data_IF_556959936109
#
_entry.id   IF_556959936109
#
_cell.length_a   1.000
_cell.length_b   1.000
_cell.length_c   1.000
_cell.angle_alpha   90.00
_cell.angle_beta   90.00
_cell.angle_gamma   90.00
#
_symmetry.space_group_name_H-M   'P 1'
#
loop_
_entity.id
_entity.type
_entity.pdbx_description
1 polymer ?
#
# COMPACT_ATOMS: atom_id res chain seq x y z
N UNK A 1 18.98 18.11 0.98
CA UNK A 1 18.77 17.22 0.57
C UNK A 1 20.15 16.23 -0.16
N UNK A 2 20.32 15.79 -0.83
CA UNK A 2 21.47 14.71 -2.01
C UNK A 2 20.70 15.54 -2.79
N UNK A 3 21.55 15.94 -3.99
CA UNK A 3 20.88 15.79 -5.30
C UNK A 3 20.38 15.06 -6.04
N UNK A 4 20.48 13.95 -5.16
CA UNK A 4 21.09 12.46 -5.82
C UNK A 4 19.53 11.11 -5.57
N UNK A 5 18.70 12.07 -4.94
CA UNK A 5 17.93 10.77 -5.13
C UNK A 5 16.30 11.31 -6.08
N UNK A 6 15.93 10.23 -7.03
CA UNK A 6 15.32 10.22 -8.26
C UNK A 6 13.96 9.69 -7.55
N UNK A 7 13.03 10.54 -7.86
CA UNK A 7 11.48 10.35 -7.14
C UNK A 7 10.78 10.37 -8.34
N UNK A 8 9.20 10.98 -7.94
CA UNK A 8 8.33 11.17 -9.02
C UNK A 8 9.01 12.34 -9.48
N UNK A 9 9.19 13.44 -8.62
CA UNK A 9 9.52 14.59 -9.20
C UNK A 9 10.52 14.40 -9.78
N UNK A 10 11.25 13.46 -10.29
CA UNK A 10 12.65 13.48 -11.55
C UNK A 10 11.97 13.33 -12.72
N UNK A 11 10.49 12.61 -12.65
CA UNK A 11 10.00 12.12 -13.88
C UNK A 11 8.97 13.28 -14.58
N UNK A 12 9.63 14.46 -15.65
CA UNK A 12 8.75 15.44 -15.82
C UNK A 12 7.51 15.17 -16.48
N UNK A 13 7.20 13.45 -17.50
CA UNK A 13 6.51 13.12 -18.09
C UNK A 13 5.31 12.87 -16.98
N UNK A 14 5.22 12.54 -16.04
CA UNK A 14 4.16 12.09 -14.51
C UNK A 14 3.28 13.40 -14.12
N UNK A 15 3.41 14.52 -14.70
CA UNK A 15 2.39 16.33 -14.44
C UNK A 15 1.66 16.41 -13.30
N UNK A 16 2.79 15.45 -12.40
CA UNK A 16 2.26 15.76 -10.38
C UNK A 16 2.97 16.75 -10.16
N UNK A 17 2.40 17.59 -8.82
CA UNK A 17 2.81 18.18 -8.12
C UNK A 17 3.28 17.33 -6.65
N UNK A 18 4.10 17.52 -6.29
CA UNK A 18 4.82 17.71 -5.01
C UNK A 18 4.23 18.49 -3.71
N UNK A 19 3.73 17.85 -2.78
CA UNK A 19 2.95 18.45 -1.61
C UNK A 19 4.09 18.26 -0.13
N UNK A 20 3.88 19.27 0.72
CA UNK A 20 4.65 18.46 2.30
C UNK A 20 3.39 18.88 2.93
N UNK A 21 2.47 18.15 3.71
CA UNK A 21 1.82 18.37 4.33
C UNK A 21 2.22 18.04 6.03
N UNK A 22 2.09 18.89 6.52
CA UNK A 22 2.10 18.21 8.58
C UNK A 22 0.75 18.05 8.88
N UNK A 23 0.51 17.29 9.70
CA UNK A 23 -0.41 16.26 10.48
C UNK A 23 -0.62 16.75 11.91
N UNK A 24 -1.81 16.91 12.37
CA UNK A 24 -1.47 16.75 13.87
C UNK A 24 -0.84 16.09 14.92
N UNK A 25 -0.38 14.46 14.31
CA UNK A 25 0.57 14.40 14.95
C UNK A 25 1.84 14.21 15.37
N UNK A 26 2.27 15.46 14.28
CA UNK A 26 3.74 15.51 13.87
C UNK A 26 4.54 15.22 12.82
N UNK A 27 3.90 14.23 12.32
CA UNK A 27 4.02 13.57 11.13
C UNK A 27 3.82 14.35 10.20
N UNK A 28 4.96 14.31 8.66
CA UNK A 28 5.11 15.30 7.47
C UNK A 28 4.80 14.04 6.53
N UNK A 29 3.78 14.43 5.69
CA UNK A 29 3.23 13.57 4.48
C UNK A 29 3.78 14.50 3.27
N UNK A 30 4.75 13.29 2.74
CA UNK A 30 5.15 13.78 1.66
C UNK A 30 3.85 13.18 0.61
N UNK A 31 3.80 13.69 -0.50
CA UNK A 31 2.28 13.34 -1.62
C UNK A 31 2.83 14.02 -3.05
N UNK A 32 2.47 13.26 -3.82
CA UNK A 32 2.33 14.02 -5.09
C UNK A 32 0.40 13.55 -5.76
N UNK A 33 0.37 15.03 -6.18
CA UNK A 33 -1.26 14.68 -6.75
C UNK A 33 -1.25 15.71 -8.34
N UNK A 34 -2.44 15.20 -8.29
CA UNK A 34 -2.80 15.74 -10.29
C UNK A 34 -4.93 16.08 -10.14
N UNK A 35 -4.73 17.43 -9.39
CA UNK A 35 -5.96 17.35 -9.33
C UNK A 35 -6.48 18.07 -10.51
N UNK A 36 -7.85 17.41 -11.03
CA UNK A 36 -8.77 17.88 -11.72
C UNK A 36 -10.08 18.84 -11.37
N UNK A 37 -9.95 19.26 -10.13
CA UNK A 37 -11.01 20.05 -9.62
C UNK A 37 -12.22 19.39 -9.29
N UNK A 38 -12.80 18.42 -9.60
CA UNK A 38 -13.88 18.13 -9.60
C UNK A 38 -13.87 15.79 -9.45
N UNK A 39 -15.06 15.63 -9.05
CA UNK A 39 -15.06 14.39 -8.72
C UNK A 39 -14.49 13.34 -7.78
N UNK A 40 -14.39 12.45 -7.40
CA UNK A 40 -13.31 11.96 -6.26
C UNK A 40 -12.11 11.76 -6.35
N UNK A 41 -11.59 11.53 -5.37
CA UNK A 41 -9.72 11.40 -5.47
C UNK A 41 -9.50 10.19 -5.63
N UNK A 42 -8.71 9.41 -6.62
CA UNK A 42 -8.31 8.33 -6.67
C UNK A 42 -6.39 8.40 -5.26
N UNK A 43 -6.69 7.50 -4.35
CA UNK A 43 -5.48 7.52 -3.91
C UNK A 43 -4.45 5.95 -4.59
N UNK A 44 -3.46 6.41 -4.31
CA UNK A 44 -2.32 5.23 -4.91
C UNK A 44 -1.48 4.98 -3.52
N UNK A 45 -1.48 4.36 -2.92
CA UNK A 45 -0.65 3.76 -1.70
C UNK A 45 0.41 2.95 -1.86
N UNK A 46 1.35 3.37 -1.96
CA UNK A 46 2.46 2.02 -1.80
C UNK A 46 2.92 1.06 -0.60
N UNK A 47 3.84 0.24 -1.02
CA UNK A 47 4.01 -0.90 -0.08
C UNK A 47 5.61 -0.89 0.07
N UNK A 48 6.04 -1.80 0.98
CA UNK A 48 7.40 -2.23 1.45
C UNK A 48 8.11 -3.28 0.02
N UNK A 49 9.70 -2.78 -0.20
CA UNK A 49 10.52 -2.06 -0.19
C UNK A 49 10.12 -0.73 -0.76
N UNK A 50 9.64 -0.26 -1.44
CA UNK A 50 9.38 0.80 -2.22
C UNK A 50 8.58 2.54 -1.97
N UNK A 51 8.78 2.90 -2.33
CA UNK A 51 8.22 4.37 -2.28
C UNK A 51 6.61 4.46 -3.59
N UNK A 52 6.28 5.80 -3.33
CA UNK A 52 5.35 6.38 -4.22
C UNK A 52 5.68 6.19 -5.38
N UNK A 53 7.09 6.10 -5.97
CA UNK A 53 7.28 5.67 -7.14
C UNK A 53 7.36 4.63 -8.01
N UNK A 54 6.52 3.41 -7.42
CA UNK A 54 6.15 2.16 -8.10
C UNK A 54 4.92 2.83 -9.01
N UNK A 55 3.87 3.92 -8.64
CA UNK A 55 2.85 4.70 -9.01
C UNK A 55 3.25 4.46 -10.53
N UNK A 56 4.67 4.85 -11.05
CA UNK A 56 5.33 5.61 -12.35
C UNK A 56 4.28 5.39 -13.70
N UNK A 57 4.25 4.11 -13.67
CA UNK A 57 3.77 3.04 -14.66
C UNK A 57 1.93 3.46 -14.59
N UNK A 58 1.62 3.69 -13.57
CA UNK A 58 0.11 3.46 -13.22
C UNK A 58 -0.50 5.34 -13.79
N UNK A 59 0.00 6.10 -13.34
CA UNK A 59 -0.16 7.57 -12.99
C UNK A 59 -0.20 8.10 -14.64
N UNK A 60 0.16 7.92 -15.47
CA UNK A 60 0.39 8.12 -16.86
C UNK A 60 -1.18 7.63 -17.77
N UNK A 61 -1.69 6.37 -17.27
CA UNK A 61 -2.78 6.02 -17.58
C UNK A 61 -3.65 6.51 -17.06
N UNK A 62 -4.33 7.23 -15.47
CA UNK A 62 -4.77 7.56 -14.95
C UNK A 62 -5.09 9.16 -14.82
N UNK A 63 -3.82 10.29 -14.75
CA UNK A 63 -3.85 11.27 -14.22
C UNK A 63 -4.74 12.22 -15.36
N UNK A 64 -5.11 11.82 -16.26
CA UNK A 64 -6.14 12.73 -17.24
C UNK A 64 -7.40 12.30 -17.34
N UNK A 65 -7.75 11.14 -16.17
CA UNK A 65 -9.43 11.22 -15.93
C UNK A 65 -9.96 11.03 -14.42
N UNK A 66 -9.18 11.21 -13.26
CA UNK A 66 -9.50 11.42 -11.45
C UNK A 66 -8.14 12.25 -11.53
N UNK A 67 -8.87 13.05 -10.03
CA UNK A 67 -8.09 13.62 -9.48
C UNK A 67 -7.00 12.27 -8.46
N UNK A 68 -5.56 12.46 -8.37
CA UNK A 68 -4.45 11.68 -7.86
C UNK A 68 -4.44 12.51 -6.30
N UNK A 69 -3.83 11.04 -5.56
CA UNK A 69 -3.34 11.36 -4.30
C UNK A 69 -2.18 10.33 -4.72
N UNK A 70 -0.82 10.75 -4.57
CA UNK A 70 -0.05 9.60 -4.35
C UNK A 70 0.56 9.55 -2.97
N UNK A 71 0.96 9.52 -2.12
CA UNK A 71 1.57 9.59 -1.17
C UNK A 71 2.83 8.98 -1.08
N UNK A 72 3.76 9.15 -0.26
CA UNK A 72 5.11 8.46 0.64
C UNK A 72 4.27 8.20 1.76
N UNK A 73 4.48 7.12 1.81
CA UNK A 73 4.33 6.28 3.47
C UNK A 73 4.90 6.73 4.53
N UNK A 74 3.92 7.28 5.71
CA UNK A 74 5.05 7.72 6.71
C UNK A 74 5.70 6.74 7.48
N UNK A 75 6.94 7.12 7.83
CA UNK A 75 7.78 6.15 7.79
C UNK A 75 8.91 5.27 6.86
N UNK A 76 8.41 5.84 5.74
CA UNK A 76 8.96 5.42 4.61
C UNK A 76 9.87 6.43 3.91
N UNK A 77 10.63 5.94 3.22
CA UNK A 77 11.56 7.44 1.92
C UNK A 77 11.34 8.19 2.39
N UNK A 78 10.73 9.34 2.43
CA UNK A 78 10.53 10.67 2.45
C UNK A 78 9.01 11.66 3.52
N UNK A 79 8.52 10.68 3.79
CA UNK A 79 7.47 10.93 5.05
C UNK A 79 8.02 10.57 6.08
N UNK A 80 7.70 11.85 7.24
CA UNK A 80 8.49 11.22 8.46
C UNK A 80 7.21 10.78 9.32
N UNK A 81 7.71 9.76 10.08
CA UNK A 81 6.33 9.18 11.10
C UNK A 81 6.78 9.88 12.60
N UNK A 82 6.01 10.38 13.32
CA UNK A 82 5.89 10.29 14.53
C UNK A 82 4.84 10.60 15.66
N UNK A 83 4.82 9.64 16.84
CA UNK A 83 4.22 9.36 17.28
C UNK A 83 4.28 7.58 17.72
N UNK A 84 2.85 7.26 17.69
CA UNK A 84 2.57 5.46 17.83
C UNK A 84 2.49 5.49 15.83
N UNK A 85 3.87 4.03 15.86
CA UNK A 85 3.69 3.13 14.36
C UNK A 85 2.16 2.54 14.29
N UNK A 86 1.40 3.07 13.49
CA UNK A 86 0.59 1.40 13.04
C UNK A 86 -0.08 2.05 11.89
N UNK A 87 -0.50 0.66 11.30
CA UNK A 87 -1.62 0.85 10.08
C UNK A 87 -2.86 2.04 10.60
N UNK A 88 -3.55 2.15 11.51
CA UNK A 88 -4.23 3.24 11.89
C UNK A 88 -3.77 4.32 11.86
N UNK A 89 -2.99 4.62 12.82
CA UNK A 89 -2.33 6.22 12.79
C UNK A 89 -1.49 6.52 11.79
N UNK A 90 -1.31 5.70 10.45
CA UNK A 90 -0.73 5.92 9.09
C UNK A 90 -1.75 6.55 8.30
N UNK A 91 -2.65 5.76 8.61
CA UNK A 91 -4.13 5.84 7.57
C UNK A 91 -4.41 6.99 7.85
N UNK A 92 -4.48 7.51 9.49
CA UNK A 92 -5.32 9.12 9.83
C UNK A 92 -4.14 10.00 9.46
N UNK A 93 -3.05 9.73 9.48
CA UNK A 93 -1.89 10.73 8.59
C UNK A 93 -2.35 11.00 7.48
N UNK A 94 -2.36 10.10 6.59
CA UNK A 94 -2.78 10.11 5.22
C UNK A 94 -4.49 10.78 4.91
N UNK A 95 -4.72 10.25 5.24
CA UNK A 95 -6.27 11.08 5.39
C UNK A 95 -6.13 12.60 5.67
N UNK A 96 -5.90 13.18 6.77
CA UNK A 96 -5.24 14.53 7.23
C UNK A 96 -4.53 15.12 5.74
N UNK A 97 -3.85 14.36 5.84
CA UNK A 97 -2.91 15.10 4.10
C UNK A 97 -3.74 15.22 3.02
N UNK A 98 -5.25 14.21 2.82
CA UNK A 98 -5.38 14.15 1.28
C UNK A 98 -6.67 15.60 2.04
N UNK A 99 -7.24 15.49 3.24
CA UNK A 99 -8.36 16.31 3.03
C UNK A 99 -7.87 17.92 3.51
N UNK A 100 -6.75 18.09 3.57
CA UNK A 100 -5.99 19.35 3.31
C UNK A 100 -5.61 19.71 2.31
N UNK A 101 -5.67 18.70 1.17
CA UNK A 101 -5.67 18.84 -0.13
C UNK A 101 -6.46 18.98 -0.75
N UNK A 102 -7.58 17.95 -0.70
CA UNK A 102 -8.92 17.62 -1.59
C UNK A 102 -9.95 17.94 -0.62
N UNK A 103 -10.39 19.25 -0.25
CA UNK A 103 -11.27 18.91 1.27
C UNK A 103 -12.85 19.16 0.87
N UNK A 104 -13.47 18.04 1.77
CA UNK A 104 -14.79 17.65 1.26
C UNK A 104 -14.71 16.90 0.22
N UNK A 105 -14.08 16.04 -0.77
CA UNK A 105 -13.65 14.89 -1.84
C UNK A 105 -13.91 13.68 -1.38
N UNK A 106 -14.90 13.27 -1.99
CA UNK A 106 -14.68 11.48 -2.16
C UNK A 106 -13.52 10.75 -2.37
N UNK A 107 -13.56 9.61 -1.97
CA UNK A 107 -12.37 8.76 -1.55
C UNK A 107 -12.42 7.70 -2.58
N UNK A 108 -11.26 7.33 -3.48
CA UNK A 108 -11.62 6.05 -3.38
C UNK A 108 -9.52 5.16 -3.36
N UNK A 109 -9.89 4.39 -2.53
CA UNK A 109 -8.84 3.80 -2.05
C UNK A 109 -8.01 2.68 -3.19
N UNK A 110 -6.54 3.06 -3.50
CA UNK A 110 -6.00 1.93 -4.45
C UNK A 110 -5.06 1.38 -3.03
N UNK A 111 -4.34 0.77 -3.07
CA UNK A 111 -2.80 -0.07 -1.90
C UNK A 111 -2.55 -1.13 -2.65
N UNK A 112 -1.01 -1.21 -2.71
CA UNK A 112 -0.18 -2.02 -3.00
C UNK A 112 0.51 -2.40 -1.82
N UNK A 113 0.73 -4.01 -1.09
CA UNK A 113 1.31 -4.28 0.01
C UNK A 113 0.73 -3.93 1.35
N UNK A 114 1.97 -3.01 2.22
CA UNK A 114 1.43 -2.19 3.07
C UNK A 114 0.62 -1.10 3.15
N UNK A 115 0.65 -0.48 2.03
CA UNK A 115 -0.18 0.09 1.02
C UNK A 115 -1.95 -0.48 1.23
N UNK A 116 -2.56 -1.25 0.55
CA UNK A 116 -3.40 -2.00 0.92
C UNK A 116 -4.10 -2.38 2.26
N UNK A 117 -3.07 -2.64 3.11
CA UNK A 117 -3.11 -3.10 4.59
C UNK A 117 -3.36 -1.85 5.18
N UNK A 118 -3.17 -0.30 4.83
CA UNK A 118 -4.11 0.70 4.65
C UNK A 118 -5.13 0.78 4.77
N UNK A 119 -5.11 0.68 3.37
CA UNK A 119 -6.18 1.05 3.07
C UNK A 119 -7.77 -0.09 3.43
N UNK A 120 -7.50 -1.32 3.74
CA UNK A 120 -8.36 -2.22 4.00
C UNK A 120 -8.59 -2.05 5.74
N UNK A 121 -7.56 -1.59 6.54
CA UNK A 121 -8.19 -0.81 7.79
C UNK A 121 -8.87 0.33 8.13
N UNK A 122 -8.56 1.11 6.85
CA UNK A 122 -9.34 2.02 6.24
C UNK A 122 -10.75 2.23 5.93
N UNK A 123 -11.24 1.03 5.15
CA UNK A 123 -12.70 0.71 4.65
C UNK A 123 -13.20 0.19 5.57
N UNK A 124 -12.53 -0.70 6.79
CA UNK A 124 -13.08 -0.95 8.08
C UNK A 124 -14.12 0.02 8.72
N UNK A 125 -13.12 0.54 8.95
CA UNK A 125 -12.87 1.78 9.77
C UNK A 125 -13.88 2.93 9.28
N UNK A 126 -14.11 2.90 8.08
CA UNK A 126 -15.00 3.61 7.37
C UNK A 126 -16.70 3.27 7.53
N UNK A 127 -16.82 2.11 7.68
CA UNK A 127 -18.01 1.48 7.36
C UNK A 127 -18.29 0.72 9.16
N UNK A 128 -17.39 0.53 10.08
CA UNK A 128 -17.74 0.87 11.30
C UNK A 128 -16.64 1.86 12.11
N UNK A 129 -16.85 2.78 12.39
CA UNK A 129 -16.06 4.05 13.12
C UNK A 129 -15.99 3.53 14.42
N UNK A 130 -14.71 4.13 15.22
CA UNK A 130 -15.04 3.48 16.17
C UNK A 130 -15.31 4.89 17.03
N UNK A 131 -16.04 4.62 18.32
CA UNK A 131 -17.04 5.01 19.04
C UNK A 131 -16.49 5.93 19.97
N UNK A 132 -15.07 6.29 20.04
CA UNK A 132 -13.70 7.27 20.29
C UNK A 132 -13.80 8.97 20.02
N UNK A 133 -13.45 9.37 20.47
CA UNK A 133 -13.34 11.20 20.06
C UNK A 133 -12.57 10.99 18.70
N UNK A 134 -12.19 9.87 18.25
CA UNK A 134 -11.51 10.12 16.79
C UNK A 134 -12.45 9.70 15.77
N UNK A 135 -13.42 9.41 15.89
CA UNK A 135 -14.73 9.01 15.05
C UNK A 135 -14.72 10.01 14.10
N UNK A 136 -14.27 11.04 14.22
CA UNK A 136 -14.43 11.88 13.21
C UNK A 136 -13.49 12.07 12.37
N UNK A 137 -12.33 11.67 12.48
CA UNK A 137 -10.67 11.43 12.01
C UNK A 137 -11.41 10.14 11.08
N UNK A 138 -12.28 9.66 11.00
CA UNK A 138 -12.41 8.70 10.81
C UNK A 138 -13.82 8.59 9.38
N UNK A 139 -14.26 10.05 9.33
CA UNK A 139 -15.21 9.98 8.94
C UNK A 139 -15.12 10.42 7.30
N UNK A 140 -15.25 9.76 6.28
CA UNK A 140 -15.14 10.23 5.16
C UNK A 140 -15.73 9.30 3.91
N UNK A 141 -15.97 9.82 3.03
CA UNK A 141 -17.42 9.43 1.70
C UNK A 141 -16.12 8.17 1.28
N UNK A 142 -16.21 7.20 1.27
CA UNK A 142 -15.39 6.03 1.04
C UNK A 142 -16.04 5.52 -0.34
N UNK A 143 -16.06 5.44 -1.72
CA UNK A 143 -16.74 4.50 -3.21
C UNK A 143 -16.09 3.71 -3.42
N UNK A 144 -15.20 2.97 -3.26
CA UNK A 144 -14.52 1.70 -3.46
C UNK A 144 -13.14 1.47 -2.42
N UNK A 145 -12.58 0.57 -2.92
CA UNK A 145 -11.53 -0.21 -2.73
C UNK A 145 -10.79 -0.91 -3.42
N UNK A 146 -9.38 -0.72 -3.49
CA UNK A 146 -8.51 -1.59 -4.22
C UNK A 146 -7.28 -2.05 -4.01
N UNK A 147 -7.35 -3.36 -3.50
CA UNK A 147 -6.36 -4.27 -2.65
C UNK A 147 -5.38 -5.02 -3.54
N UNK A 148 -4.06 -4.69 -3.65
CA UNK A 148 -3.08 -5.32 -4.46
C UNK A 148 -2.11 -5.92 -4.16
N UNK A 149 -1.99 -7.46 -4.04
CA UNK A 149 -1.24 -8.77 -3.40
C UNK A 149 -0.99 -8.43 -2.32
N UNK A 150 -2.26 -8.80 -1.45
CA UNK A 150 -2.65 -9.05 -0.47
C UNK A 150 -3.83 -9.92 0.33
N UNK A 151 -3.81 -10.96 1.41
CA UNK A 151 -4.83 -11.48 2.10
C UNK A 151 -4.90 -10.53 3.36
N UNK A 152 -5.59 -10.45 4.05
CA UNK A 152 -6.04 -9.54 5.52
C UNK A 152 -4.67 -10.36 6.30
N UNK A 153 -4.20 -9.20 6.85
CA UNK A 153 -3.17 -9.40 7.88
C UNK A 153 -3.27 -10.73 8.94
N UNK A 154 -4.23 -11.03 9.51
CA UNK A 154 -4.48 -12.32 10.61
C UNK A 154 -4.29 -13.33 9.36
N UNK A 155 -4.53 -13.54 8.15
CA UNK A 155 -4.46 -14.97 7.67
C UNK A 155 -3.27 -14.93 7.28
N UNK A 156 -2.68 -14.01 6.70
CA UNK A 156 -0.96 -14.06 6.55
C UNK A 156 -0.21 -14.46 7.64
N UNK A 157 -0.74 -14.14 8.55
CA UNK A 157 -0.06 -14.07 10.21
C UNK A 157 -0.40 -15.68 10.59
N UNK A 158 -1.74 -16.11 10.19
CA UNK A 158 -1.77 -17.93 10.58
C UNK A 158 -1.07 -18.37 9.60
N UNK A 159 -0.48 -17.77 8.59
CA UNK A 159 0.27 -18.69 7.73
C UNK A 159 1.46 -19.48 7.68
N UNK A 160 2.54 -18.75 8.98
CA UNK A 160 3.74 -18.99 9.47
C UNK A 160 3.43 -19.99 10.33
N UNK A 161 2.35 -21.04 10.48
CA UNK A 161 2.32 -22.26 11.16
C UNK A 161 3.09 -23.34 9.65
N UNK A 162 3.14 -22.92 8.71
CA UNK A 162 3.54 -23.53 7.35
C UNK A 162 5.20 -23.62 7.58
N UNK A 163 5.98 -24.58 7.33
CA UNK A 163 7.63 -23.85 7.32
C UNK A 163 7.86 -23.31 5.69
N UNK A 164 7.12 -24.10 5.03
CA UNK A 164 7.17 -23.45 3.46
C UNK A 164 6.83 -21.59 3.58
N UNK A 165 5.88 -21.06 4.00
CA UNK A 165 5.64 -19.84 4.33
C UNK A 165 6.26 -19.05 5.32
N UNK A 166 7.09 -19.36 6.37
CA UNK A 166 8.03 -19.25 7.41
C UNK A 166 9.07 -18.73 6.07
N UNK A 167 9.65 -19.53 5.32
CA UNK A 167 10.75 -19.29 5.17
C UNK A 167 10.63 -18.27 4.01
N UNK A 168 9.35 -18.47 3.16
CA UNK A 168 9.01 -17.57 2.03
C UNK A 168 9.33 -16.16 2.44
N UNK A 169 8.49 -15.87 3.49
CA UNK A 169 8.04 -14.77 4.14
C UNK A 169 8.80 -14.12 5.03
N UNK A 170 10.07 -14.57 5.37
CA UNK A 170 10.68 -14.91 6.55
C UNK A 170 11.21 -12.87 6.75
N UNK A 171 10.79 -12.05 6.05
CA UNK A 171 11.32 -10.70 6.03
C UNK A 171 10.14 -10.19 7.30
N UNK A 172 8.59 -10.65 6.84
CA UNK A 172 7.39 -10.30 7.99
C UNK A 172 8.55 -10.41 9.63
N UNK A 173 8.16 -11.72 10.46
CA UNK A 173 8.91 -11.93 11.87
C UNK A 173 9.87 -11.32 11.94
N UNK A 174 11.08 -11.26 10.88
CA UNK A 174 12.04 -10.43 10.95
C UNK A 174 11.91 -8.64 10.71
N UNK A 175 11.66 -8.54 10.06
CA UNK A 175 11.14 -7.29 10.05
C UNK A 175 10.45 -6.30 11.43
N UNK A 176 9.29 -7.32 12.44
CA UNK A 176 8.90 -7.23 13.19
C UNK A 176 9.64 -7.48 14.53
N UNK A 177 10.67 -8.10 14.45
CA UNK A 177 11.96 -8.29 15.36
C UNK A 177 12.67 -6.86 16.29
N UNK A 178 12.83 -6.64 17.45
CA UNK A 178 13.57 -5.37 18.16
C UNK A 178 14.77 -5.17 17.40
N UNK A 179 15.63 -6.63 16.98
CA UNK A 179 16.87 -6.11 15.70
C UNK A 179 17.05 -5.72 14.61
N UNK A 180 16.08 -6.36 13.97
CA UNK A 180 15.62 -5.67 12.52
C UNK A 180 16.43 -4.97 11.73
N UNK A 181 16.19 -3.70 12.18
CA UNK A 181 16.58 -2.24 11.77
C UNK A 181 18.61 -2.38 11.96
N UNK A 182 19.05 -2.61 13.19
CA UNK A 182 20.54 -2.66 13.51
C UNK A 182 21.05 -3.77 12.24
N UNK A 183 20.57 -4.80 12.10
CA UNK A 183 20.58 -5.86 11.28
C UNK A 183 20.67 -5.44 10.09
N UNK A 184 19.72 -4.83 9.41
CA UNK A 184 19.66 -4.32 8.00
C UNK A 184 20.79 -3.02 7.55
N UNK A 185 21.36 -2.00 8.86
CA UNK A 185 22.14 -1.30 8.70
C UNK A 185 23.72 -1.88 8.41
N UNK A 186 23.73 -3.07 9.37
CA UNK A 186 24.90 -3.70 9.32
C UNK A 186 25.27 -4.88 7.89
N UNK A 187 24.50 -5.00 7.55
CA UNK A 187 24.00 -5.65 6.38
C UNK A 187 24.24 -5.12 5.17
N UNK A 188 23.81 -3.78 4.94
CA UNK A 188 23.67 -2.85 4.52
C UNK A 188 22.43 -2.33 3.54
N UNK A 189 21.73 -1.54 3.92
CA UNK A 189 20.22 -1.36 3.73
C UNK A 189 19.73 -1.18 2.29
N UNK A 190 20.81 -0.72 1.22
CA UNK A 190 20.69 -0.85 -0.11
C UNK A 190 20.06 -2.08 -0.75
N UNK A 191 21.79 -2.62 -0.27
CA UNK A 191 21.68 -4.70 -0.41
C UNK A 191 20.44 -5.44 0.24
N UNK A 192 20.10 -4.69 1.28
CA UNK A 192 18.65 -5.91 1.41
C UNK A 192 17.80 -5.24 0.84
N UNK A 193 17.08 -4.20 0.67
CA UNK A 193 15.84 -3.90 -0.31
C UNK A 193 16.28 -4.33 -1.32
N UNK A 194 17.07 -4.49 -2.13
CA UNK A 194 17.75 -5.01 -3.61
C UNK A 194 17.19 -6.37 -3.83
N UNK A 195 18.20 -7.38 -2.66
CA UNK A 195 17.58 -8.65 -2.72
C UNK A 195 15.94 -8.70 -2.32
N UNK A 196 15.60 -8.22 -2.00
CA UNK A 196 14.14 -8.17 -1.22
C UNK A 196 13.28 -7.71 -2.76
N UNK A 197 13.08 -7.08 -3.31
CA UNK A 197 13.42 -6.70 -5.07
C UNK A 197 13.30 -7.83 -5.95
N UNK A 198 14.43 -8.36 -6.25
CA UNK A 198 15.05 -9.39 -6.81
C UNK A 198 14.07 -10.80 -6.63
N UNK A 199 13.92 -10.92 -5.38
CA UNK A 199 13.85 -12.09 -4.79
C UNK A 199 11.80 -12.43 -4.79
N UNK A 200 11.24 -10.88 -5.05
CA UNK A 200 10.09 -10.98 -4.93
C UNK A 200 9.33 -10.84 -6.28
N UNK A 201 9.72 -10.11 -7.14
CA UNK A 201 9.68 -9.77 -8.41
C UNK A 201 9.66 -11.14 -9.33
N UNK A 202 8.74 -10.95 -9.76
CA UNK A 202 8.20 -12.40 -11.49
C UNK A 202 9.29 -12.77 -11.90
N UNK A 203 8.87 -13.42 -12.47
CA UNK A 203 9.99 -14.36 -13.77
C UNK A 203 9.41 -13.80 -15.21
N UNK A 204 8.74 -12.78 -15.50
CA UNK A 204 8.48 -12.32 -16.59
C UNK A 204 9.68 -11.29 -16.92
N UNK A 205 10.10 -11.13 -18.10
CA UNK A 205 11.39 -10.40 -18.36
C UNK A 205 10.89 -9.35 -18.94
N UNK A 206 9.76 -9.08 -19.07
CA UNK A 206 9.44 -7.35 -19.76
C UNK A 206 8.92 -6.56 -18.65
N UNK A 207 8.02 -7.99 -17.79
CA UNK A 207 7.50 -7.30 -16.09
C UNK A 207 8.66 -6.42 -15.20
N UNK A 208 9.96 -7.43 -15.21
CA UNK A 208 11.16 -7.60 -14.62
C UNK A 208 12.26 -5.92 -15.31
N UNK A 209 11.61 -5.82 -16.39
CA UNK A 209 12.58 -4.73 -17.16
C UNK A 209 11.86 -3.05 -16.68
N UNK A 210 10.49 -3.61 -17.25
CA UNK A 210 9.38 -2.48 -16.76
C UNK A 210 9.87 -2.00 -14.94
N UNK A 211 10.09 -2.96 -14.25
CA UNK A 211 10.16 -2.51 -12.70
C UNK A 211 11.63 -2.04 -12.61
N UNK A 212 12.69 -2.09 -13.40
CA UNK A 212 14.05 -2.14 -13.39
C UNK A 212 13.85 -0.44 -14.31
N UNK A 213 12.95 -0.36 -14.86
CA UNK A 213 13.26 1.04 -15.75
C UNK A 213 13.53 2.38 -15.12
N UNK A 214 13.58 3.47 -15.29
CA UNK A 214 13.97 4.66 -14.82
C UNK A 214 14.59 4.62 -13.46
N UNK A 215 15.56 3.96 -13.38
CA UNK A 215 16.54 3.45 -12.26
C UNK A 215 15.60 3.51 -11.09
N UNK A 216 14.24 2.66 -11.31
CA UNK A 216 13.71 2.58 -10.18
C UNK A 216 13.72 1.79 -8.86
N UNK A 217 15.16 1.00 -9.23
CA UNK A 217 15.73 0.22 -7.98
C UNK A 217 16.67 1.10 -6.94
N UNK A 218 17.25 1.61 -7.72
CA UNK A 218 18.14 2.81 -6.94
C UNK A 218 17.58 3.73 -6.35
N UNK A 219 16.34 3.91 -6.65
CA UNK A 219 15.27 4.94 -5.71
C UNK A 219 14.83 4.27 -4.64
N UNK A 220 14.18 3.00 -4.48
CA UNK A 220 14.06 2.58 -3.72
C UNK A 220 15.38 2.38 -2.47
N UNK A 221 16.42 1.85 -3.18
CA UNK A 221 17.90 1.57 -2.05
C UNK A 221 17.93 2.76 -1.58
N UNK A 222 18.02 3.75 -2.49
CA UNK A 222 18.16 5.25 -1.72
C UNK A 222 17.46 5.61 -0.69
N UNK A 223 16.25 5.86 -0.77
CA UNK A 223 14.74 5.78 -0.13
C UNK A 223 15.09 5.23 1.32
N UNK A 224 15.33 3.68 1.29
CA UNK A 224 15.00 2.81 2.02
C UNK A 224 16.28 2.57 3.11
N UNK A 225 17.73 3.37 2.62
CA UNK A 225 18.77 3.45 3.06
C UNK A 225 19.28 4.44 4.46
N UNK A 226 18.05 5.34 4.68
CA UNK A 226 17.63 6.47 5.66
C UNK A 226 17.33 5.31 6.96
N UNK A 227 18.16 5.46 7.87
CA UNK A 227 17.70 4.89 9.27
C UNK A 227 16.34 5.01 9.74
N UNK A 228 15.63 6.13 9.56
CA UNK A 228 14.75 6.34 9.78
C UNK A 228 13.65 5.49 8.94
N UNK A 229 13.49 5.19 7.87
CA UNK A 229 13.22 4.32 6.89
C UNK A 229 13.26 3.12 7.56
N UNK A 230 14.28 2.46 7.70
CA UNK A 230 14.54 1.08 8.27
C UNK A 230 13.80 0.81 9.61
N UNK A 231 13.88 1.80 10.56
CA UNK A 231 12.93 1.80 11.69
C UNK A 231 11.39 1.90 11.58
N UNK A 232 10.89 3.17 10.75
CA UNK A 232 9.86 3.02 10.03
C UNK A 232 9.15 1.90 9.47
N UNK A 233 10.24 1.50 8.88
CA UNK A 233 9.43 -0.06 7.76
C UNK A 233 9.74 -1.34 9.38
N UNK A 234 10.44 -1.34 9.80
CA UNK A 234 10.66 -2.25 10.90
C UNK A 234 9.14 -1.66 11.88
N UNK A 235 8.58 -1.05 12.24
CA UNK A 235 7.71 -0.12 13.05
C UNK A 235 6.47 -0.63 12.09
N UNK A 236 6.15 -0.52 11.33
CA UNK A 236 4.78 -0.76 10.47
C UNK A 236 4.71 -2.76 10.37
N UNK A 237 5.94 -3.11 10.39
CA UNK A 237 5.94 -5.47 10.93
C UNK A 237 5.97 -5.34 11.62
N UNK A 238 6.10 -4.85 13.07
CA UNK A 238 5.53 -5.07 14.34
C UNK A 238 4.21 -4.56 14.73
N UNK A 239 3.96 -3.27 14.24
CA UNK A 239 2.25 -2.99 14.11
C UNK A 239 1.44 -4.13 13.65
N UNK A 240 2.23 -4.60 12.07
CA UNK A 240 1.32 -5.69 11.40
C UNK A 240 1.67 -7.12 12.57
N UNK A 241 2.51 -7.58 13.31
CA UNK A 241 2.49 -8.36 14.11
C UNK A 241 1.71 -8.51 15.35
N UNK A 242 2.13 -7.45 16.12
CA UNK A 242 1.39 -7.04 17.55
C UNK A 242 -0.11 -6.28 17.64
N UNK A 243 -0.35 -5.74 16.70
CA UNK A 243 -1.61 -4.59 17.02
C UNK A 243 -2.64 -5.15 15.97
N UNK A 244 -2.56 -5.51 14.73
CA UNK A 244 -3.40 -5.67 13.63
C UNK A 244 -4.18 -7.10 13.40
N UNK A 245 -3.14 -8.63 14.33
CA UNK A 245 -3.95 -9.82 13.93
C UNK A 245 -5.16 -9.43 14.99
N UNK A 246 -4.99 -9.06 16.05
CA UNK A 246 -6.34 -8.96 17.43
C UNK A 246 -7.34 -8.09 16.99
N UNK A 247 -6.79 -6.98 16.49
CA UNK A 247 -7.95 -6.36 15.93
C UNK A 247 -8.98 -7.00 14.49
N UNK A 248 -8.18 -7.48 13.87
CA UNK A 248 -9.19 -8.00 12.96
C UNK A 248 -9.79 -9.33 13.46
N UNK A 249 -9.22 -9.80 14.48
CA UNK A 249 -10.35 -11.00 15.02
C UNK A 249 -11.00 -10.46 15.88
N UNK A 250 -11.23 -9.02 16.54
CA UNK A 250 -12.31 -8.26 16.68
C UNK A 250 -13.47 -8.55 15.96
N UNK A 251 -13.09 -7.67 14.86
CA UNK A 251 -13.72 -7.27 13.20
C UNK A 251 -14.18 -8.21 13.07
N UNK A 252 -13.88 -9.20 12.81
CA UNK A 252 -14.43 -10.77 12.49
C UNK A 252 -15.84 -11.06 13.23
N UNK A 253 -15.22 -11.07 14.40
CA UNK A 253 -15.93 -11.51 15.84
C UNK A 253 -16.87 -10.86 16.02
N UNK A 254 -17.36 -9.95 15.55
CA UNK A 254 -18.25 -8.92 15.66
C UNK A 254 -18.82 -8.42 14.33
N UNK A 255 -18.66 -9.06 13.13
CA UNK A 255 -18.57 -9.35 11.93
C UNK A 255 -18.65 -7.65 11.14
N UNK A 256 -17.80 -6.90 11.67
CA UNK A 256 -17.39 -5.67 11.02
C UNK A 256 -16.25 -6.06 9.89
N UNK A 257 -16.55 -5.31 8.78
CA UNK A 257 -15.95 -5.86 6.67
C UNK A 257 -16.02 -4.58 6.46
N UNK A 258 -15.15 -4.79 5.13
CA UNK A 258 -15.28 -3.85 4.24
C UNK A 258 -16.92 -4.03 3.51
N UNK A 259 -17.89 -2.44 3.39
CA UNK A 259 -19.45 -2.23 3.02
C UNK A 259 -19.00 -1.40 1.79
N UNK A 260 -17.87 -1.01 1.00
CA UNK A 260 -17.84 -0.38 0.15
C UNK A 260 -17.32 -1.70 -0.99
N UNK A 261 -18.03 -1.80 -2.17
CA UNK A 261 -17.62 -2.33 -3.39
C UNK A 261 -16.02 -2.12 -3.12
N UNK A 262 -15.17 -3.38 -3.38
CA UNK A 262 -13.94 -4.11 -3.23
C UNK A 262 -13.21 -4.60 -4.69
N UNK A 263 -12.41 -4.30 -4.84
CA UNK A 263 -11.63 -5.32 -6.28
C UNK A 263 -9.81 -5.50 -5.56
N UNK A 264 -10.12 -6.95 -5.43
CA UNK A 264 -8.75 -7.68 -5.27
C UNK A 264 -7.99 -8.65 -6.29
N UNK A 265 -6.66 -7.85 -6.26
CA UNK A 265 -6.05 -8.28 -7.30
C UNK A 265 -4.49 -8.99 -7.25
N UNK A 266 -4.06 -10.52 -7.28
CA UNK A 266 -3.40 -10.72 -6.95
C UNK A 266 -2.39 -11.68 -7.87
N UNK A 267 -1.39 -11.95 -7.79
CA UNK A 267 0.00 -12.62 -8.23
C UNK A 267 -0.71 -14.15 -8.12
N UNK A 268 -0.86 -14.61 -9.36
CA UNK A 268 -1.15 -16.20 -9.37
C UNK A 268 0.34 -16.86 -8.81
N UNK A 269 1.96 -15.96 -9.32
CA UNK A 269 2.81 -16.99 -9.23
C UNK A 269 3.32 -16.65 -7.57
N UNK A 270 3.19 -15.60 -6.85
CA UNK A 270 3.47 -15.69 -5.54
C UNK A 270 2.11 -15.73 -4.47
N UNK A 271 1.10 -14.49 -4.37
CA UNK A 271 0.17 -14.87 -3.39
C UNK A 271 -0.45 -15.71 -3.56
N UNK A 272 -1.06 -16.64 -4.47
CA UNK A 272 -1.45 -17.21 -5.24
C UNK A 272 -1.20 -18.81 -4.86
N UNK A 273 0.03 -18.95 -5.04
CA UNK A 273 0.68 -20.17 -4.67
C UNK A 273 1.16 -20.51 -3.45
N UNK A 274 0.84 -19.17 -2.41
CA UNK A 274 1.21 -18.98 -1.16
C UNK A 274 -0.25 -19.08 -0.38
N UNK A 275 -1.24 -18.77 -0.87
CA UNK A 275 -2.36 -19.08 -0.17
C UNK A 275 -3.54 -19.66 -0.83
N UNK A 276 -3.08 -20.41 -1.91
CA UNK A 276 -4.24 -20.95 -3.26
C UNK A 276 -5.48 -19.81 -3.11
N UNK A 277 -6.89 -20.04 -3.12
CA UNK A 277 -7.61 -19.45 -3.62
C UNK A 277 -8.04 -17.92 -2.83
N UNK A 278 -7.28 -16.60 -3.23
CA UNK A 278 -7.68 -15.76 -2.77
C UNK A 278 -8.39 -15.04 -2.58
N UNK A 279 -9.57 -15.16 -3.75
CA UNK A 279 -10.46 -14.67 -3.96
C UNK A 279 -11.66 -15.41 -2.87
N UNK A 280 -11.67 -16.29 -2.65
CA UNK A 280 -12.17 -17.39 -1.50
C UNK A 280 -11.97 -16.76 -0.20
N UNK A 281 -10.77 -16.34 -0.06
CA UNK A 281 -10.30 -15.61 1.52
C UNK A 281 -11.16 -14.40 1.64
N UNK A 282 -10.99 -13.65 0.48
CA UNK A 282 -11.39 -12.39 0.29
C UNK A 282 -12.70 -12.17 0.62
N UNK A 283 -13.93 -13.19 0.77
CA UNK A 283 -15.54 -13.30 1.00
C UNK A 283 -16.10 -13.45 2.22
N UNK A 284 -15.11 -13.67 2.95
CA UNK A 284 -15.28 -13.55 4.31
C UNK A 284 -14.96 -12.01 5.17
N UNK A 285 -14.37 -11.12 4.54
CA UNK A 285 -13.94 -9.76 4.69
C UNK A 285 -14.38 -8.92 4.20
N UNK A 286 -15.06 -8.96 3.17
CA UNK A 286 -16.18 -8.13 2.40
C UNK A 286 -17.67 -8.58 2.83
N UNK A 287 -18.59 -7.56 3.74
CA UNK A 287 -19.93 -7.76 4.18
C UNK A 287 -21.10 -8.47 2.93
N UNK A 288 -20.43 -8.36 1.67
CA UNK A 288 -21.63 -8.81 0.49
C UNK A 288 -20.74 -9.46 -0.54
N UNK A 289 -20.34 -10.62 -0.64
CA UNK A 289 -19.63 -10.96 -2.09
C UNK A 289 -20.23 -10.34 -3.41
N UNK A 290 -21.16 -9.69 -3.46
CA UNK A 290 -21.78 -8.65 -4.75
C UNK A 290 -20.47 -7.70 -5.50
N UNK A 291 -20.11 -6.87 -4.17
CA UNK A 291 -19.20 -6.20 -3.64
C UNK A 291 -17.80 -6.52 -4.19
N UNK A 292 -17.22 -7.57 -4.21
CA UNK A 292 -15.96 -7.78 -4.50
C UNK A 292 -15.89 -8.52 -6.12
N UNK A 293 -14.98 -7.87 -6.42
CA UNK A 293 -14.51 -8.63 -7.53
C UNK A 293 -13.11 -8.92 -7.19
N UNK A 294 -12.52 -10.19 -7.47
CA UNK A 294 -11.42 -11.00 -7.23
C UNK A 294 -10.82 -11.01 -8.23
N UNK A 295 -9.39 -11.16 -8.72
CA UNK A 295 -8.84 -11.60 -9.88
C UNK A 295 -7.38 -11.64 -9.86
N UNK A 296 -7.23 -13.11 -9.87
CA UNK A 296 -5.31 -13.68 -10.16
C UNK A 296 -5.32 -12.83 -11.45
N UNK A 297 -3.40 -12.53 -11.51
CA UNK A 297 -2.96 -11.94 -12.32
C UNK A 297 -1.66 -12.97 -12.22
N UNK A 298 -1.85 -12.97 -14.31
CA UNK A 298 -0.40 -14.24 -14.67
C UNK A 298 -0.01 -15.06 -13.57
N UNK A 299 0.58 -16.18 -14.17
CA UNK A 299 1.60 -17.44 -13.23
C UNK A 299 2.75 -17.08 -13.96
N UNK A 300 3.63 -15.70 -14.11
CA UNK A 300 4.57 -15.82 -14.21
C UNK A 300 4.61 -14.05 -13.51
N UNK A 301 3.86 -13.64 -13.08
CA UNK A 301 3.77 -12.18 -12.46
C UNK A 301 4.16 -11.85 -11.30
N UNK A 302 5.20 -11.13 -10.80
CA UNK A 302 5.34 -11.44 -9.14
C UNK A 302 4.45 -10.36 -8.29
N UNK A 303 4.94 -10.08 -6.87
CA UNK A 303 4.11 -8.89 -6.05
C UNK A 303 4.25 -7.60 -6.48
N UNK A 304 4.74 -7.18 -7.82
CA UNK A 304 4.94 -5.70 -7.81
C UNK A 304 3.88 -5.52 -9.10
N UNK A 305 2.49 -5.74 -9.08
CA UNK A 305 1.51 -5.65 -9.81
C UNK A 305 1.67 -4.42 -10.50
N UNK A 306 1.72 -3.22 -10.12
CA UNK A 306 1.89 -1.50 -10.52
C UNK A 306 3.10 -2.03 -11.57
N UNK A 307 4.38 -2.31 -11.71
CA UNK A 307 5.16 -2.52 -12.34
C UNK A 307 5.41 -3.90 -13.22
N UNK A 308 5.15 -4.69 -12.63
CA UNK A 308 4.88 -6.10 -13.63
C UNK A 308 4.06 -5.95 -14.86
N UNK A 309 2.60 -5.82 -14.00
CA UNK A 309 1.47 -5.91 -15.19
C UNK A 309 0.72 -4.48 -15.36
N UNK A 310 1.65 -3.60 -15.25
CA UNK A 310 1.03 -2.36 -15.52
C UNK A 310 -0.21 -1.96 -15.69
N UNK A 311 -0.39 -2.25 -16.89
CA UNK A 311 -1.41 -2.11 -18.28
C UNK A 311 -2.84 -3.00 -17.67
N UNK A 312 -2.37 -4.03 -16.86
CA UNK A 312 -3.53 -5.02 -16.72
C UNK A 312 -4.02 -4.45 -15.01
N UNK A 313 -3.37 -3.87 -14.54
CA UNK A 313 -3.74 -3.09 -13.01
C UNK A 313 -4.40 -1.84 -13.37
N UNK A 314 -3.68 -1.20 -14.45
CA UNK A 314 -3.66 0.42 -14.74
C UNK A 314 -5.66 0.61 -15.31
N UNK A 315 -5.46 -0.92 -16.61
CA UNK A 315 -7.22 -0.90 -16.74
C UNK A 315 -8.32 -1.36 -15.88
N UNK A 316 -7.79 -2.28 -14.95
CA UNK A 316 -8.73 -2.72 -13.89
C UNK A 316 -9.18 -1.75 -12.79
N UNK A 317 -8.14 -0.84 -12.35
CA UNK A 317 -8.13 -0.10 -11.65
C UNK A 317 -9.18 1.37 -12.49
N UNK A 318 -8.96 1.42 -13.23
CA UNK A 318 -9.89 3.06 -14.38
C UNK A 318 -11.53 1.49 -14.56
N UNK A 319 -11.36 0.73 -14.98
CA UNK A 319 -12.78 -0.20 -15.09
C UNK A 319 -13.66 0.35 -13.75
N UNK A 320 -13.09 -0.05 -12.67
CA UNK A 320 -13.32 0.07 -11.30
C UNK A 320 -13.76 1.62 -11.09
N UNK A 321 -12.89 2.60 -10.96
CA UNK A 321 -13.25 3.71 -10.93
C UNK A 321 -14.69 4.49 -11.76
N UNK A 322 -14.91 3.86 -13.21
CA UNK A 322 -15.69 4.01 -13.75
C UNK A 322 -16.90 3.39 -13.47
N UNK A 323 -17.24 1.91 -12.43
CA UNK A 323 -17.63 1.68 -11.89
C UNK A 323 -18.04 2.50 -10.64
N UNK A 324 -17.34 2.56 -9.65
CA UNK A 324 -18.21 3.04 -8.33
C UNK A 324 -18.52 4.88 -8.50
N UNK A 325 -18.08 5.24 -9.45
CA UNK A 325 -18.25 7.04 -9.66
C UNK A 325 -19.58 7.35 -10.59
N UNK A 326 -20.44 6.09 -10.96
CA UNK A 326 -21.39 6.00 -12.02
C UNK A 326 -22.75 6.23 -10.64
#
# INVERSE_FOLDING_TARGET
MPSDIRNLESLFSLRVERHVTPTSSGSTVISYTKDLGEGPVLWLVHGYPQSAYIWRHIIPQLQDKISLFVPELPGYGLSTLKGTAGVAAVGAALLEASHALFPNRDIILAGHDRGARICHRLSVSNAHPPKDDTANLHSYKLLGTVLLDIVPTLVQWQSFARPLASVSYFHWPFLASPVAADMIEAFGAAKWTHLGLDRICGDNAEGRKAMQSDDAWEVYESLLSKREAIEGSCADYASGCFVEPPLQEADQSEGRKIQSPALVMWSLSRLGKMHGDVGSIWKDWVQDTSLLTAQGVGDDVGHYLPEEASTVIGSAIKDFVEKVTK
#
